data_IF_779908384922
#
_entry.id   IF_779908384922
#
_cell.length_a   1.000
_cell.length_b   1.000
_cell.length_c   1.000
_cell.angle_alpha   90.00
_cell.angle_beta   90.00
_cell.angle_gamma   90.00
#
_symmetry.space_group_name_H-M   'P 1'
#
loop_
_entity.id
_entity.type
_entity.pdbx_description
1 polymer ?
#
# COMPACT_ATOMS: atom_id res chain seq x y z
N UNK A 1 -29.46 -76.53 -2.08
CA UNK A 1 -28.78 -77.43 -3.05
C UNK A 1 -28.78 -76.88 -4.70
N UNK A 2 -27.71 -77.19 -5.17
CA UNK A 2 -27.42 -76.83 -6.38
C UNK A 2 -27.35 -75.50 -7.35
N UNK A 3 -25.66 -75.30 -7.27
CA UNK A 3 -24.83 -75.00 -8.17
C UNK A 3 -24.87 -75.36 -9.65
N UNK A 4 -24.82 -74.24 -10.80
CA UNK A 4 -24.35 -74.76 -11.95
C UNK A 4 -23.89 -73.47 -12.77
N UNK A 5 -23.03 -73.80 -13.27
CA UNK A 5 -21.97 -73.19 -14.13
C UNK A 5 -21.84 -72.67 -15.43
N UNK A 6 -21.33 -71.40 -15.82
CA UNK A 6 -20.67 -71.25 -17.23
C UNK A 6 -21.90 -70.15 -17.76
N UNK A 7 -21.32 -69.22 -19.00
CA UNK A 7 -19.86 -68.49 -19.01
C UNK A 7 -20.81 -67.10 -19.85
N UNK A 8 -19.66 -66.32 -19.84
CA UNK A 8 -19.64 -64.85 -20.39
C UNK A 8 -18.81 -65.11 -21.95
N UNK A 9 -19.77 -64.32 -22.96
CA UNK A 9 -19.26 -64.50 -24.20
C UNK A 9 -17.47 -63.58 -24.62
N UNK A 10 -17.39 -63.46 -25.75
CA UNK A 10 -16.13 -62.73 -25.60
C UNK A 10 -16.22 -61.22 -26.43
N UNK A 11 -15.87 -60.19 -24.99
CA UNK A 11 -15.52 -58.74 -25.74
C UNK A 11 -14.90 -58.78 -27.12
N UNK A 12 -15.47 -57.92 -28.18
CA UNK A 12 -14.96 -57.69 -29.07
C UNK A 12 -14.47 -56.20 -29.11
N UNK A 13 -13.53 -55.70 -28.97
CA UNK A 13 -12.85 -54.83 -28.52
C UNK A 13 -12.40 -53.98 -30.25
N UNK A 14 -12.60 -52.90 -30.28
CA UNK A 14 -12.07 -52.23 -31.73
C UNK A 14 -10.05 -52.25 -31.56
N UNK A 15 -9.03 -52.26 -32.77
CA UNK A 15 -7.82 -51.94 -32.35
C UNK A 15 -7.63 -50.99 -32.06
N UNK A 16 -6.27 -50.30 -31.06
CA UNK A 16 -5.91 -49.38 -30.70
C UNK A 16 -5.11 -48.49 -31.62
N UNK A 17 -5.18 -47.36 -32.23
CA UNK A 17 -4.02 -46.87 -32.85
C UNK A 17 -2.84 -47.04 -32.20
N UNK A 18 -1.64 -46.50 -32.84
CA UNK A 18 -0.33 -46.35 -32.67
C UNK A 18 -0.42 -44.58 -32.14
N UNK A 19 -0.06 -44.87 -30.97
CA UNK A 19 -0.13 -43.48 -30.44
C UNK A 19 1.29 -42.82 -30.75
N UNK A 20 1.34 -42.04 -31.64
CA UNK A 20 2.90 -41.16 -31.51
C UNK A 20 3.60 -40.56 -30.49
N UNK A 21 4.88 -40.27 -30.47
CA UNK A 21 5.63 -40.01 -28.95
C UNK A 21 4.95 -38.68 -29.04
N UNK A 22 4.24 -38.35 -27.81
CA UNK A 22 3.88 -36.90 -27.56
C UNK A 22 4.91 -35.97 -27.54
N UNK A 23 4.74 -34.80 -27.82
CA UNK A 23 5.92 -33.65 -28.40
C UNK A 23 6.32 -33.62 -26.63
N UNK A 24 7.49 -33.56 -26.81
CA UNK A 24 8.47 -33.16 -25.02
C UNK A 24 8.06 -31.67 -24.63
N UNK A 25 7.16 -32.07 -23.30
CA UNK A 25 7.06 -30.39 -22.90
C UNK A 25 8.13 -29.79 -22.72
N UNK A 26 8.12 -28.38 -23.02
CA UNK A 26 9.17 -27.44 -23.17
C UNK A 26 9.62 -26.99 -22.04
N UNK A 27 10.99 -27.25 -21.28
CA UNK A 27 11.09 -26.81 -20.22
C UNK A 27 10.74 -25.47 -19.86
N UNK A 28 10.17 -25.28 -18.75
CA UNK A 28 9.25 -24.11 -18.16
C UNK A 28 11.26 -23.36 -18.06
N UNK A 29 10.87 -21.25 -18.29
CA UNK A 29 11.83 -20.73 -17.98
C UNK A 29 12.24 -20.71 -16.72
N UNK A 30 13.74 -21.08 -16.63
CA UNK A 30 14.54 -20.50 -15.09
C UNK A 30 13.50 -19.64 -14.61
N UNK A 31 13.17 -20.01 -12.73
CA UNK A 31 12.50 -19.04 -12.27
C UNK A 31 13.12 -17.79 -11.81
N UNK A 32 14.62 -17.87 -11.30
CA UNK A 32 15.59 -16.79 -11.73
C UNK A 32 15.53 -15.94 -13.13
N UNK A 33 15.01 -16.64 -14.19
CA UNK A 33 15.47 -15.64 -15.76
C UNK A 33 13.95 -14.61 -15.90
N UNK A 34 12.47 -15.48 -15.29
CA UNK A 34 11.68 -14.95 -14.79
C UNK A 34 11.38 -13.67 -13.85
N UNK A 35 11.55 -13.89 -12.91
CA UNK A 35 11.86 -12.94 -12.12
C UNK A 35 12.30 -11.48 -12.06
N UNK A 36 13.28 -11.77 -12.83
CA UNK A 36 14.11 -10.78 -13.61
C UNK A 36 13.32 -9.53 -14.62
N UNK A 37 13.15 -10.79 -15.18
CA UNK A 37 12.32 -10.10 -16.45
C UNK A 37 11.35 -9.74 -16.11
N UNK A 38 10.36 -10.05 -15.17
CA UNK A 38 9.03 -9.30 -14.43
C UNK A 38 9.55 -8.37 -13.25
N UNK A 39 11.10 -8.31 -12.90
CA UNK A 39 11.59 -6.80 -12.58
C UNK A 39 11.63 -6.11 -13.45
N UNK A 40 12.16 -6.05 -14.49
CA UNK A 40 12.11 -5.29 -16.04
C UNK A 40 11.08 -4.96 -16.52
N UNK A 41 10.41 -5.63 -16.46
CA UNK A 41 8.83 -5.33 -17.31
C UNK A 41 7.86 -4.13 -15.93
N UNK A 42 7.95 -4.49 -14.68
CA UNK A 42 7.56 -3.27 -13.98
C UNK A 42 8.44 -2.07 -13.54
N UNK A 43 9.31 -2.27 -13.93
CA UNK A 43 10.05 -0.92 -13.85
C UNK A 43 9.65 -0.18 -14.81
N UNK A 44 9.48 -0.50 -16.49
CA UNK A 44 8.99 -0.13 -17.38
C UNK A 44 7.50 0.64 -17.53
N UNK A 45 6.91 -0.56 -16.63
CA UNK A 45 5.45 0.03 -16.91
C UNK A 45 5.01 1.13 -15.54
N UNK A 46 5.96 1.19 -14.53
CA UNK A 46 6.06 2.30 -13.83
C UNK A 46 6.55 3.43 -13.96
N UNK A 47 7.76 3.90 -15.28
CA UNK A 47 8.43 4.44 -15.86
C UNK A 47 7.31 5.59 -16.77
N UNK A 48 6.24 4.66 -17.30
CA UNK A 48 5.03 5.12 -17.98
C UNK A 48 4.36 5.74 -17.39
N UNK A 49 3.98 4.96 -16.21
CA UNK A 49 2.72 5.67 -15.33
C UNK A 49 3.10 6.89 -14.69
N UNK A 50 4.36 6.92 -14.20
CA UNK A 50 4.71 7.70 -13.95
C UNK A 50 4.92 9.13 -14.64
N UNK A 51 5.41 9.12 -15.85
CA UNK A 51 5.45 10.10 -17.26
C UNK A 51 3.63 10.62 -17.16
N UNK A 52 2.77 9.80 -17.59
CA UNK A 52 1.64 10.05 -17.36
C UNK A 52 0.42 10.68 -16.54
N UNK A 53 1.29 10.51 -14.98
CA UNK A 53 0.59 10.90 -13.95
C UNK A 53 0.16 12.26 -13.74
N UNK A 54 0.98 13.25 -14.22
CA UNK A 54 0.35 14.81 -14.65
C UNK A 54 -1.69 14.82 -15.28
N UNK A 55 -1.45 13.86 -15.65
CA UNK A 55 -2.69 13.80 -16.81
C UNK A 55 -3.79 12.73 -15.93
N UNK A 56 -2.89 12.01 -15.33
CA UNK A 56 -4.39 11.41 -14.42
C UNK A 56 -4.50 11.49 -13.52
N UNK A 57 -4.11 12.22 -12.60
CA UNK A 57 -4.58 12.43 -11.21
C UNK A 57 -4.23 13.88 -10.40
N UNK A 58 -5.12 14.58 -9.96
CA UNK A 58 -5.08 15.82 -9.40
C UNK A 58 -4.12 15.76 -8.17
N UNK A 59 -3.75 15.11 -7.26
CA UNK A 59 -2.53 14.67 -6.71
C UNK A 59 -2.21 13.45 -6.42
N UNK A 60 -1.03 13.00 -6.68
CA UNK A 60 0.07 11.93 -5.99
C UNK A 60 1.06 12.35 -5.07
N UNK A 61 1.13 11.50 -4.23
CA UNK A 61 2.14 11.79 -3.02
C UNK A 61 2.88 10.60 -2.94
N UNK A 62 4.35 10.09 -2.61
CA UNK A 62 5.44 9.65 -3.14
C UNK A 62 6.03 9.16 -1.59
N UNK A 63 5.50 8.61 -0.54
CA UNK A 63 6.87 8.19 0.57
C UNK A 63 6.88 6.85 0.97
N UNK A 64 8.38 6.49 0.90
CA UNK A 64 8.94 5.52 1.08
C UNK A 64 8.84 5.57 3.00
N UNK A 65 8.27 4.38 3.68
CA UNK A 65 8.54 3.96 4.84
C UNK A 65 9.74 2.94 5.46
N UNK A 66 10.20 3.20 6.41
CA UNK A 66 11.41 2.35 6.91
C UNK A 66 10.89 1.20 6.68
N UNK A 67 10.28 0.63 7.09
CA UNK A 67 9.39 -0.58 6.96
C UNK A 67 8.18 -0.92 6.28
N UNK A 68 7.67 -1.93 5.54
CA UNK A 68 6.80 -2.26 4.81
C UNK A 68 5.53 -2.12 6.11
N UNK A 69 4.14 -1.63 5.56
CA UNK A 69 3.01 -1.55 6.39
C UNK A 69 1.90 -2.73 6.30
N UNK A 70 1.35 -3.45 6.42
CA UNK A 70 0.42 -4.52 6.21
C UNK A 70 -0.95 -3.52 6.25
N UNK A 71 -1.16 -2.50 6.91
CA UNK A 71 -2.11 -1.93 7.42
C UNK A 71 -2.22 -0.39 6.77
N UNK A 72 -3.04 0.23 6.49
CA UNK A 72 -3.55 1.55 6.46
C UNK A 72 -5.02 2.29 6.59
N UNK A 73 -5.25 3.17 7.39
CA UNK A 73 -6.30 3.41 7.48
C UNK A 73 -6.26 5.16 8.04
N UNK A 74 -7.04 5.90 7.44
CA UNK A 74 -7.49 7.39 7.80
C UNK A 74 -8.26 7.13 9.18
N UNK A 75 -7.54 8.14 9.77
CA UNK A 75 -8.21 8.47 11.13
C UNK A 75 -9.43 9.87 10.92
N UNK A 76 -10.38 9.83 11.27
CA UNK A 76 -11.06 11.26 11.26
C UNK A 76 -10.95 12.25 11.81
N UNK A 77 -9.29 12.48 12.35
CA UNK A 77 -9.73 13.83 12.94
C UNK A 77 -8.95 14.29 12.08
N UNK A 78 -8.79 15.88 11.34
CA UNK A 78 -8.64 16.86 10.42
C UNK A 78 -8.10 17.64 11.21
N UNK A 79 -6.87 18.10 11.18
CA UNK A 79 -6.25 19.38 11.56
C UNK A 79 -6.05 20.56 10.58
N UNK A 80 -6.53 22.05 10.53
CA UNK A 80 -6.62 23.27 9.97
C UNK A 80 -5.21 23.64 10.07
N UNK A 81 -4.30 23.33 8.84
CA UNK A 81 -3.18 24.60 9.44
C UNK A 81 -3.20 25.81 8.63
N UNK A 82 -2.49 27.18 9.72
CA UNK A 82 -2.91 27.92 9.30
C UNK A 82 -1.41 28.32 8.05
N UNK A 83 -1.36 29.50 7.07
CA UNK A 83 -0.56 29.13 6.12
C UNK A 83 0.61 30.29 6.62
N UNK A 84 1.67 29.19 6.78
CA UNK A 84 3.26 29.71 7.44
C UNK A 84 3.56 30.84 6.64
N UNK A 85 3.38 31.02 5.48
CA UNK A 85 3.76 32.10 4.77
C UNK A 85 3.63 33.18 5.07
N UNK A 86 2.34 33.86 5.84
CA UNK A 86 1.76 35.07 6.34
C UNK A 86 1.37 35.62 7.61
N UNK A 87 2.48 35.09 8.75
CA UNK A 87 2.74 36.33 9.68
C UNK A 87 2.15 37.23 10.05
N UNK A 88 1.95 38.27 8.61
CA UNK A 88 2.15 39.19 9.01
C UNK A 88 0.29 40.10 7.38
N UNK A 89 -0.50 38.92 7.60
CA UNK A 89 -1.61 39.70 6.92
C UNK A 89 -2.97 39.28 7.69
N UNK A 90 -3.18 40.30 8.65
CA UNK A 90 -4.73 40.73 8.97
C UNK A 90 -5.57 40.80 7.98
N UNK A 91 -5.81 39.78 7.58
CA UNK A 91 -7.40 40.13 6.83
C UNK A 91 -8.02 38.61 6.20
N UNK A 92 -9.18 38.41 6.29
CA UNK A 92 -10.49 37.38 6.11
C UNK A 92 -10.54 37.05 5.15
N UNK A 93 -9.41 37.04 4.06
CA UNK A 93 -9.76 36.31 2.59
C UNK A 93 -8.12 35.73 1.94
N UNK A 94 -8.60 34.36 1.95
CA UNK A 94 -7.37 33.98 1.23
C UNK A 94 -7.10 32.44 1.27
N UNK A 95 -7.77 32.06 0.76
CA UNK A 95 -8.11 30.42 0.64
C UNK A 95 -6.86 29.33 0.05
N UNK A 96 -5.84 29.48 0.84
CA UNK A 96 -4.69 29.00 0.56
C UNK A 96 -4.11 28.46 1.53
N UNK A 97 -5.07 27.69 2.68
CA UNK A 97 -4.52 26.80 4.05
C UNK A 97 -4.09 24.93 3.37
N UNK A 98 -3.05 24.40 4.28
CA UNK A 98 -2.92 22.78 3.96
C UNK A 98 -4.17 22.13 5.18
N UNK A 99 -4.71 21.42 4.63
CA UNK A 99 -5.56 20.31 5.76
C UNK A 99 -4.19 19.08 6.48
N UNK A 100 -3.81 18.98 7.44
CA UNK A 100 -2.98 17.65 8.23
C UNK A 100 -4.71 16.95 8.50
N UNK A 101 -4.31 15.93 7.59
CA UNK A 101 -4.95 14.47 8.17
C UNK A 101 -3.96 13.08 8.71
N UNK A 102 -4.61 12.64 9.15
CA UNK A 102 -3.63 11.43 9.79
C UNK A 102 -4.19 10.21 9.63
N UNK A 103 -3.15 9.45 9.31
CA UNK A 103 -3.58 8.07 8.95
C UNK A 103 -2.44 7.24 9.98
N UNK A 104 -3.13 6.19 10.32
CA UNK A 104 -2.37 5.06 11.01
C UNK A 104 -2.22 3.72 10.31
N UNK A 105 -0.86 3.24 10.99
CA UNK A 105 0.16 2.95 9.96
C UNK A 105 0.75 1.69 10.91
N UNK A 106 1.07 0.63 10.58
CA UNK A 106 2.01 -0.23 10.93
C UNK A 106 2.90 -0.91 10.67
N UNK A 107 4.21 -1.43 11.37
CA UNK A 107 5.38 -2.18 10.99
C UNK A 107 5.14 -3.21 11.09
N UNK A 108 5.80 -4.18 10.01
CA UNK A 108 6.32 -5.66 9.51
C UNK A 108 7.95 -5.55 9.45
N UNK A 109 8.48 -5.83 10.25
CA UNK A 109 9.86 -5.83 10.77
C UNK A 109 10.60 -7.77 10.63
N UNK A 110 11.23 -8.14 9.90
CA UNK A 110 11.78 -9.19 9.79
C UNK A 110 12.70 -9.17 10.96
N UNK A 111 12.69 -10.28 11.99
CA UNK A 111 14.36 -10.09 12.59
C UNK A 111 13.90 -9.94 14.57
N UNK A 112 14.95 -9.23 15.21
CA UNK A 112 14.57 -8.75 16.77
C UNK A 112 14.27 -7.37 16.79
N UNK A 113 13.92 -6.61 15.27
CA UNK A 113 13.81 -5.32 15.67
C UNK A 113 12.18 -5.37 16.48
N UNK A 114 12.16 -4.34 17.12
CA UNK A 114 10.56 -4.00 17.53
C UNK A 114 9.48 -3.40 16.75
N UNK A 115 8.57 -3.99 16.34
CA UNK A 115 7.49 -3.36 15.51
C UNK A 115 6.55 -2.32 16.52
N UNK A 116 6.14 -1.37 15.85
CA UNK A 116 5.73 -0.27 15.63
C UNK A 116 4.04 -0.41 15.35
N UNK A 117 3.01 0.29 16.02
CA UNK A 117 1.66 1.13 15.95
C UNK A 117 2.19 2.79 15.17
N UNK A 118 1.94 3.20 14.05
CA UNK A 118 2.05 4.28 13.80
C UNK A 118 0.97 4.99 13.58
N UNK A 119 1.03 6.82 14.08
CA UNK A 119 0.40 7.50 13.65
C UNK A 119 1.06 8.79 12.61
N UNK A 120 0.81 8.44 11.31
CA UNK A 120 1.19 9.49 10.37
C UNK A 120 0.71 10.63 10.00
N UNK A 121 0.82 11.68 10.00
CA UNK A 121 0.39 13.18 9.91
C UNK A 121 0.73 13.48 8.04
N UNK A 122 -0.37 13.92 7.44
CA UNK A 122 -0.41 14.00 5.89
C UNK A 122 -0.61 15.40 5.65
N UNK A 123 -0.08 16.55 5.35
CA UNK A 123 -0.33 17.77 5.00
C UNK A 123 -1.23 16.87 2.68
N UNK A 124 -2.73 17.62 3.43
CA UNK A 124 -3.17 17.75 1.87
C UNK A 124 -3.27 19.10 1.98
N UNK A 125 -3.12 20.07 -0.13
CA UNK A 125 -3.98 20.53 -0.01
C UNK A 125 -5.73 20.99 0.16
N UNK A 126 -6.27 21.92 0.60
CA UNK A 126 -7.78 22.10 0.45
C UNK A 126 -7.73 22.23 -0.81
N UNK A 127 -9.67 21.30 -0.96
CA UNK A 127 -10.01 21.47 -2.32
C UNK A 127 -10.20 22.47 -3.23
N UNK A 128 -10.48 23.68 -2.19
CA UNK A 128 -10.21 25.45 -2.47
C UNK A 128 -8.96 25.82 -2.81
N UNK A 129 -7.84 25.50 -2.27
CA UNK A 129 -7.12 25.69 -3.19
C UNK A 129 -6.33 25.18 -4.45
N UNK A 130 -5.67 26.68 -5.03
CA UNK A 130 -5.69 26.03 -6.47
C UNK A 130 -4.70 25.45 -6.62
N UNK A 131 -4.96 24.27 -7.48
CA UNK A 131 -4.11 23.57 -7.87
C UNK A 131 -2.79 24.26 -8.15
N UNK A 132 -2.17 24.18 -7.69
CA UNK A 132 -0.19 24.60 -7.75
C UNK A 132 -0.15 23.52 -9.61
N UNK A 133 -0.13 24.19 -10.43
CA UNK A 133 0.23 23.68 -11.79
C UNK A 133 1.61 23.03 -12.00
N UNK A 134 1.29 21.99 -11.44
CA UNK A 134 2.59 21.08 -10.95
C UNK A 134 2.49 20.01 -12.53
N UNK A 135 2.57 20.75 -13.59
CA UNK A 135 2.61 20.01 -15.41
C UNK A 135 3.93 19.58 -15.52
N UNK A 136 5.12 20.26 -14.76
CA UNK A 136 6.27 19.63 -15.00
C UNK A 136 6.93 18.97 -14.64
N UNK A 137 7.32 17.92 -15.14
CA UNK A 137 7.68 16.43 -14.93
C UNK A 137 9.20 16.79 -15.29
N UNK A 138 10.42 16.78 -14.07
CA UNK A 138 11.92 16.84 -14.26
C UNK A 138 12.06 15.50 -14.49
N UNK A 139 12.55 15.18 -15.62
CA UNK A 139 13.17 14.32 -16.40
C UNK A 139 14.43 14.23 -16.01
N UNK A 140 15.33 14.76 -15.02
CA UNK A 140 16.57 15.17 -14.32
C UNK A 140 16.39 14.11 -12.97
N UNK A 141 15.55 14.52 -12.23
CA UNK A 141 15.00 13.97 -10.85
C UNK A 141 14.07 12.86 -11.32
N UNK A 142 13.21 12.60 -12.24
CA UNK A 142 12.13 12.02 -12.34
C UNK A 142 11.08 12.19 -11.21
N UNK A 143 10.73 13.50 -10.78
CA UNK A 143 9.56 13.91 -10.32
C UNK A 143 8.80 15.13 -11.14
N UNK A 144 7.38 14.66 -10.72
CA UNK A 144 6.78 15.24 -10.58
C UNK A 144 6.30 16.65 -10.08
N UNK A 145 6.69 17.90 -10.44
CA UNK A 145 6.37 19.16 -9.69
C UNK A 145 7.85 19.71 -9.79
N UNK A 146 7.37 21.46 -10.36
CA UNK A 146 8.70 22.57 -9.90
C UNK A 146 8.96 22.58 -8.67
N UNK A 147 10.22 23.18 -9.09
CA UNK A 147 10.85 23.91 -7.44
C UNK A 147 10.10 24.52 -6.54
N UNK A 148 10.06 24.00 -5.46
CA UNK A 148 8.92 24.51 -4.82
C UNK A 148 7.15 24.47 -4.32
N UNK A 149 6.93 23.76 -4.87
CA UNK A 149 5.41 22.45 -4.95
C UNK A 149 5.35 21.68 -3.79
N UNK A 150 6.79 20.96 -3.27
CA UNK A 150 6.81 19.81 -2.56
C UNK A 150 7.14 20.33 -1.06
N UNK A 151 6.56 22.01 -0.97
CA UNK A 151 7.61 21.85 0.66
C UNK A 151 6.14 22.61 1.16
N UNK A 152 5.19 22.59 0.93
CA UNK A 152 3.82 23.28 1.04
C UNK A 152 3.14 22.10 1.41
N UNK A 153 2.75 20.94 0.28
CA UNK A 153 1.94 20.01 0.48
C UNK A 153 2.36 18.04 -0.01
N UNK A 154 2.08 17.96 0.52
CA UNK A 154 2.38 16.15 0.39
C UNK A 154 3.57 15.92 1.13
N UNK A 155 4.04 16.32 2.25
CA UNK A 155 4.70 15.92 3.40
C UNK A 155 3.50 14.59 4.04
N UNK A 156 4.31 13.62 4.19
CA UNK A 156 4.31 12.33 5.44
C UNK A 156 4.98 12.48 6.27
N UNK A 157 4.69 12.66 7.49
CA UNK A 157 5.48 13.04 9.01
C UNK A 157 5.03 11.74 9.97
N UNK A 158 5.95 10.57 10.22
CA UNK A 158 5.08 9.71 11.15
C UNK A 158 5.34 10.59 12.51
N UNK A 159 4.10 10.91 13.40
CA UNK A 159 4.40 11.73 14.65
C UNK A 159 4.13 10.83 15.23
N UNK A 160 4.13 9.69 15.84
CA UNK A 160 3.75 8.87 16.71
C UNK A 160 4.11 7.24 16.51
N UNK A 161 4.78 7.04 17.55
CA UNK A 161 5.11 5.23 17.44
C UNK A 161 4.84 4.58 18.67
N UNK A 162 3.94 3.49 18.89
CA UNK A 162 3.43 3.17 20.14
C UNK A 162 3.90 1.62 20.09
N UNK A 163 5.12 0.76 20.80
CA UNK A 163 5.80 -0.69 20.74
C UNK A 163 4.60 -1.13 20.52
N UNK A 164 4.36 -1.95 20.14
CA UNK A 164 3.83 -3.21 19.46
C UNK A 164 4.30 -4.51 19.49
N UNK A 165 3.98 -5.54 20.85
CA UNK A 165 4.74 -6.31 21.19
C UNK A 165 4.02 -7.96 21.79
N UNK A 166 4.11 -8.77 21.48
CA UNK A 166 4.81 -9.89 20.60
C UNK A 166 4.46 -8.99 19.10
N UNK A 167 4.76 -8.81 18.30
CA UNK A 167 5.31 -9.13 16.76
C UNK A 167 4.72 -7.92 16.16
N UNK A 168 4.53 -8.38 14.62
CA UNK A 168 4.21 -6.98 13.59
C UNK A 168 2.80 -7.09 13.55
N UNK A 169 2.06 -5.78 13.10
CA UNK A 169 0.61 -5.33 13.03
C UNK A 169 0.08 -5.84 11.67
N UNK A 170 -0.34 -7.00 12.16
CA UNK A 170 -1.60 -7.72 10.54
C UNK A 170 -2.39 -6.60 9.98
N UNK A 171 -3.24 -6.05 10.93
CA UNK A 171 -4.02 -5.10 11.09
C UNK A 171 -4.69 -4.02 11.90
N UNK A 172 -4.56 -2.98 11.74
CA UNK A 172 -5.39 -1.77 12.89
C UNK A 172 -6.17 -1.05 12.49
N UNK A 173 -7.06 -1.19 13.42
CA UNK A 173 -8.44 -0.48 12.95
C UNK A 173 -9.07 0.64 14.41
N UNK A 174 -9.25 2.12 14.00
CA UNK A 174 -10.03 2.57 14.72
C UNK A 174 -11.08 2.92 15.33
N UNK A 175 -11.58 2.93 16.77
CA UNK A 175 -13.23 2.83 16.99
C UNK A 175 -13.76 3.69 16.64
N UNK A 176 -15.02 3.51 15.91
CA UNK A 176 -15.86 4.65 15.11
C UNK A 176 -16.30 5.91 16.57
N UNK A 177 -16.73 5.26 17.28
CA UNK A 177 -17.57 6.07 18.76
C UNK A 177 -15.93 7.28 19.22
N UNK A 178 -14.67 6.37 19.27
CA UNK A 178 -13.87 6.95 19.84
C UNK A 178 -12.15 6.55 18.70
N UNK A 179 -12.37 7.49 17.88
CA UNK A 179 -10.82 7.91 17.24
C UNK A 179 -9.47 7.49 18.03
N UNK A 180 -9.64 7.86 19.28
CA UNK A 180 -8.48 7.34 20.57
C UNK A 180 -8.16 5.98 20.61
N UNK A 181 -9.57 5.12 20.61
CA UNK A 181 -8.84 3.59 20.85
C UNK A 181 -8.72 2.90 19.28
N UNK A 182 -7.56 2.39 19.60
CA UNK A 182 -7.26 1.50 18.24
C UNK A 182 -6.78 0.32 18.60
N UNK A 183 -7.80 -0.76 17.36
CA UNK A 183 -7.42 -2.22 18.14
C UNK A 183 -6.40 -2.52 16.49
N UNK A 184 -5.35 -3.55 17.23
CA UNK A 184 -4.66 -4.33 16.04
C UNK A 184 -5.12 -5.84 16.30
N UNK A 185 -4.51 -6.30 15.52
CA UNK A 185 -3.99 -7.85 15.27
C UNK A 185 -2.43 -8.68 14.99
N UNK A 186 -1.78 -9.03 16.35
CA UNK A 186 -0.84 -9.52 15.85
C UNK A 186 -0.50 -10.78 15.01
N UNK A 187 0.98 -11.49 15.03
CA UNK A 187 0.89 -12.77 14.45
C UNK A 187 0.10 -13.73 14.61
N UNK A 188 0.09 -14.14 16.32
CA UNK A 188 -0.52 -15.29 16.41
C UNK A 188 -2.05 -15.09 17.01
N UNK A 189 -2.49 -14.21 16.16
CA UNK A 189 -4.08 -13.93 16.25
C UNK A 189 -4.96 -13.08 17.02
N UNK A 190 -3.51 -13.05 18.24
CA UNK A 190 -3.69 -11.81 19.49
C UNK A 190 -4.28 -10.49 19.05
N UNK A 191 -5.20 -9.70 19.72
CA UNK A 191 -6.13 -8.56 19.43
C UNK A 191 -5.43 -7.92 20.67
N UNK A 192 -4.77 -6.47 20.04
CA UNK A 192 -4.21 -5.45 21.44
C UNK A 192 -4.88 -3.89 20.85
N UNK A 193 -5.36 -3.55 22.29
CA UNK A 193 -6.21 -2.18 22.19
C UNK A 193 -5.43 -1.23 22.86
N UNK A 194 -4.95 -0.54 22.03
CA UNK A 194 -4.06 1.19 22.23
C UNK A 194 -4.89 2.14 22.47
N UNK A 195 -4.73 2.86 23.48
CA UNK A 195 -5.54 4.64 23.52
C UNK A 195 -4.24 5.10 22.94
N UNK A 196 -4.12 5.73 21.64
CA UNK A 196 -3.73 6.97 21.09
C UNK A 196 -4.07 8.77 21.74
N UNK A 197 -4.80 8.34 22.29
CA UNK A 197 -4.63 9.82 23.21
C UNK A 197 -3.69 10.22 24.14
N UNK A 198 -3.05 9.27 24.75
CA UNK A 198 -2.12 9.32 26.18
C UNK A 198 -0.36 9.46 25.90
N UNK A 199 -0.18 9.28 24.28
CA UNK A 199 0.79 9.43 24.00
C UNK A 199 1.05 11.05 24.05
N UNK A 200 2.10 11.46 24.85
CA UNK A 200 2.04 13.02 24.89
C UNK A 200 3.88 13.06 23.94
N UNK A 201 3.24 14.24 23.36
CA UNK A 201 4.96 15.09 22.65
C UNK A 201 6.26 15.06 23.62
#
# INVERSE_FOLDING_TARGET
>A
KSEATMAPSPSDSPPQSPSGPRPAKRPAPDPEVSDVLEERLIDAEYKIWKKNTPYLYDLVMTHSLEWPSLTVQWLPQVRQLPNQSNQQASSASSGGGSEEHSLLLGTHTTGPEDNFLMVATVALPRADAAIVDSRTYDDTRGECGGFGAADAYGRIDVRMRILHSPGEVNRARYMPSDAFVVATRGPVGDAYVFDVSRDPS
#
